data_IF_378195164912
#
_entry.id   IF_378195164912
#
_cell.length_a   1.000
_cell.length_b   1.000
_cell.length_c   1.000
_cell.angle_alpha   90.00
_cell.angle_beta   90.00
_cell.angle_gamma   90.00
#
_symmetry.space_group_name_H-M   'P 1'
#
loop_
_entity.id
_entity.type
_entity.pdbx_description
1 polymer ?
#
# COMPACT_ATOMS: atom_id res chain seq x y z
N UNK A 1 19.15 13.03 -23.41
CA UNK A 1 17.90 11.85 -23.23
C UNK A 1 17.86 11.95 -21.45
N UNK A 2 16.65 12.94 -20.90
CA UNK A 2 16.25 12.65 -19.57
C UNK A 2 15.70 11.38 -19.34
N UNK A 3 16.12 10.54 -18.59
CA UNK A 3 15.60 9.05 -18.45
C UNK A 3 14.64 9.76 -17.78
N UNK A 4 13.11 10.27 -17.59
CA UNK A 4 12.21 9.94 -16.60
C UNK A 4 12.33 8.97 -15.76
N UNK A 5 12.70 8.82 -14.33
CA UNK A 5 12.40 8.04 -13.33
C UNK A 5 10.85 8.27 -13.06
N UNK A 6 10.35 7.69 -13.80
CA UNK A 6 8.67 7.67 -12.99
C UNK A 6 9.07 6.72 -11.60
N UNK A 7 9.08 7.09 -10.26
CA UNK A 7 8.61 6.58 -9.13
C UNK A 7 7.40 6.06 -9.08
N UNK A 8 7.99 4.53 -8.31
CA UNK A 8 6.62 3.39 -8.44
C UNK A 8 6.02 3.57 -7.60
N UNK A 9 4.74 3.86 -6.72
CA UNK A 9 4.30 3.52 -5.53
C UNK A 9 3.86 2.18 -5.28
N UNK A 10 4.15 2.27 -3.85
CA UNK A 10 4.30 0.41 -3.30
C UNK A 10 2.96 0.35 -2.17
N UNK A 11 2.39 -0.92 -2.96
CA UNK A 11 1.53 -1.66 -1.97
C UNK A 11 2.02 -2.66 -0.51
N UNK A 12 2.39 -1.50 0.29
CA UNK A 12 3.29 -2.97 1.42
C UNK A 12 1.41 -3.61 1.92
N UNK A 13 1.54 -5.13 1.92
CA UNK A 13 0.21 -5.60 2.41
C UNK A 13 0.88 -6.55 3.45
N UNK A 14 -0.07 -6.12 4.77
CA UNK A 14 0.35 -7.60 5.68
C UNK A 14 -0.88 -8.47 5.39
N UNK A 15 -0.35 -10.13 6.02
CA UNK A 15 -0.75 -10.84 5.96
C UNK A 15 -1.99 -11.28 6.43
N UNK A 16 -2.09 -12.16 8.09
CA UNK A 16 -2.86 -12.63 8.80
C UNK A 16 -3.20 -11.23 8.91
N UNK A 17 -4.98 -11.37 9.51
CA UNK A 17 -5.84 -10.16 9.49
C UNK A 17 -5.85 -9.08 8.17
N UNK A 18 -4.90 -9.30 6.92
CA UNK A 18 -5.76 -8.53 6.20
C UNK A 18 -6.07 -9.31 4.87
N UNK A 19 -5.01 -10.22 4.75
CA UNK A 19 -5.36 -11.12 3.60
C UNK A 19 -6.33 -12.57 3.55
N UNK A 20 -5.85 -12.96 4.86
CA UNK A 20 -6.41 -14.22 5.39
C UNK A 20 -6.57 -13.63 6.64
N UNK A 21 -7.99 -14.48 7.23
CA UNK A 21 -8.37 -14.37 8.71
C UNK A 21 -7.03 -14.51 9.57
N UNK A 22 -6.69 -13.75 10.51
CA UNK A 22 -6.03 -14.38 11.76
C UNK A 22 -7.15 -15.62 12.44
N UNK A 23 -6.14 -16.76 13.31
CA UNK A 23 -7.03 -17.80 14.22
C UNK A 23 -6.63 -16.87 15.37
N UNK A 24 -7.33 -17.25 16.51
CA UNK A 24 -6.94 -16.76 17.90
C UNK A 24 -5.83 -17.24 18.35
N UNK A 25 -5.33 -18.42 18.19
CA UNK A 25 -3.89 -18.59 18.40
C UNK A 25 -2.72 -17.51 17.35
N UNK A 26 -3.24 -17.14 16.47
CA UNK A 26 -2.34 -15.92 15.87
C UNK A 26 -1.21 -16.79 14.70
N UNK A 27 -1.39 -18.02 14.73
CA UNK A 27 -0.64 -19.17 13.83
C UNK A 27 -1.33 -19.90 12.85
N UNK A 28 -1.38 -19.81 11.40
CA UNK A 28 -2.06 -20.39 10.51
C UNK A 28 -1.26 -21.33 10.04
N UNK A 29 -0.73 -22.27 10.63
CA UNK A 29 -0.11 -23.71 10.08
C UNK A 29 -0.74 -24.79 9.75
N UNK A 30 -1.94 -24.59 8.93
CA UNK A 30 -2.87 -26.18 8.77
C UNK A 30 -3.41 -25.18 7.94
N UNK A 31 -3.53 -26.06 6.56
CA UNK A 31 -5.09 -25.28 5.73
C UNK A 31 -6.60 -25.42 6.56
N UNK A 32 -7.00 -26.17 7.41
CA UNK A 32 -7.75 -25.98 8.47
C UNK A 32 -8.33 -24.53 8.93
N UNK A 33 -6.83 -24.00 9.18
CA UNK A 33 -6.80 -22.67 9.54
C UNK A 33 -7.09 -21.60 8.90
N UNK A 34 -6.57 -22.12 7.67
CA UNK A 34 -7.06 -21.01 6.46
C UNK A 34 -7.88 -20.87 5.80
N UNK A 35 -8.33 -18.97 6.09
CA UNK A 35 -9.56 -18.17 5.66
C UNK A 35 -9.15 -17.07 4.76
N UNK A 36 -9.29 -17.31 3.31
CA UNK A 36 -8.87 -16.19 3.17
C UNK A 36 -9.90 -14.62 3.24
N UNK A 37 -10.03 -13.44 3.38
CA UNK A 37 -10.34 -12.05 3.72
C UNK A 37 -11.47 -12.15 2.74
N UNK A 38 -12.99 -11.72 2.80
CA UNK A 38 -14.08 -11.46 2.50
C UNK A 38 -13.83 -10.80 1.86
N UNK A 39 -14.11 -10.93 0.26
CA UNK A 39 -13.53 -10.10 -1.44
C UNK A 39 -12.55 -9.68 -1.46
N UNK A 40 -11.14 -10.13 -1.02
CA UNK A 40 -9.44 -9.91 -0.95
C UNK A 40 -9.62 -10.23 -2.43
N UNK A 41 -9.63 -11.49 -3.07
CA UNK A 41 -9.51 -11.73 -4.21
C UNK A 41 -10.19 -10.75 -5.39
N UNK A 42 -11.28 -10.40 -5.25
CA UNK A 42 -11.52 -9.48 -6.19
C UNK A 42 -11.05 -8.19 -6.21
N UNK A 43 -10.91 -7.87 -5.08
CA UNK A 43 -10.68 -6.23 -5.17
C UNK A 43 -8.99 -6.02 -5.47
N UNK A 44 -8.52 -7.04 -4.95
CA UNK A 44 -7.19 -6.98 -4.90
C UNK A 44 -6.38 -7.03 -6.39
N UNK A 45 -7.10 -8.61 -6.97
CA UNK A 45 -6.95 -8.81 -8.63
C UNK A 45 -7.22 -7.35 -9.03
N UNK A 46 -8.53 -6.61 -9.05
CA UNK A 46 -8.52 -5.21 -9.49
C UNK A 46 -7.24 -3.95 -9.36
N UNK A 47 -7.02 -4.12 -8.01
CA UNK A 47 -6.00 -3.43 -7.74
C UNK A 47 -4.68 -3.71 -8.49
N UNK A 48 -4.26 -5.12 -8.23
CA UNK A 48 -3.11 -5.52 -9.35
C UNK A 48 -3.43 -5.11 -10.66
N UNK A 49 -4.37 -4.70 -11.62
CA UNK A 49 -4.59 -4.97 -13.22
C UNK A 49 -4.78 -3.80 -13.38
N UNK A 50 -5.44 -2.86 -12.54
CA UNK A 50 -6.47 -1.62 -12.90
C UNK A 50 -5.34 -0.37 -12.37
N UNK A 51 -4.58 -0.64 -11.24
CA UNK A 51 -3.99 0.56 -10.51
C UNK A 51 -2.47 0.74 -10.55
N UNK A 52 -1.48 1.23 -10.15
CA UNK A 52 -0.07 1.66 -10.68
C UNK A 52 0.70 1.24 -9.64
N UNK A 53 0.00 -0.05 -8.96
CA UNK A 53 0.91 -0.13 -7.61
C UNK A 53 2.18 -1.64 -7.70
N UNK A 54 3.06 -1.24 -7.21
CA UNK A 54 4.01 -2.31 -6.78
C UNK A 54 3.60 -3.00 -5.78
N UNK A 55 2.97 -4.19 -5.71
CA UNK A 55 2.25 -4.91 -4.66
C UNK A 55 3.26 -5.97 -3.92
N UNK A 56 3.94 -5.54 -2.66
CA UNK A 56 4.67 -6.43 -1.59
C UNK A 56 3.77 -6.68 -0.33
N UNK A 57 4.62 -8.21 0.17
CA UNK A 57 3.96 -8.55 1.24
C UNK A 57 5.28 -8.42 2.75
N UNK A 58 4.56 -7.70 3.69
CA UNK A 58 5.28 -7.47 4.69
C UNK A 58 4.44 -8.23 5.77
N UNK A 59 4.92 -8.87 6.41
CA UNK A 59 4.45 -9.87 8.04
C UNK A 59 5.48 -10.58 9.20
N UNK A 60 4.83 -9.92 10.24
CA UNK A 60 5.64 -10.69 11.17
C UNK A 60 5.02 -11.93 11.46
N UNK A 61 6.27 -13.27 11.58
CA UNK A 61 5.44 -14.34 12.19
C UNK A 61 6.70 -14.77 12.80
N UNK A 62 5.98 -14.66 14.44
CA UNK A 62 6.24 -14.98 15.49
C UNK A 62 6.85 -16.42 15.70
N UNK A 63 8.25 -16.65 16.13
CA UNK A 63 9.00 -17.81 16.42
C UNK A 63 8.95 -18.52 15.01
N UNK A 64 8.79 -18.36 13.66
CA UNK A 64 8.91 -19.06 12.54
C UNK A 64 10.53 -19.66 12.80
N UNK A 65 10.16 -21.06 12.50
CA UNK A 65 11.26 -22.36 12.56
C UNK A 65 11.68 -22.32 13.89
N UNK A 66 11.03 -21.85 14.79
CA UNK A 66 11.21 -22.75 16.14
C UNK A 66 10.19 -23.56 16.49
N UNK A 67 10.33 -24.33 17.71
CA UNK A 67 9.30 -25.29 18.05
C UNK A 67 8.02 -25.32 18.21
N UNK A 68 8.11 -23.35 18.64
CA UNK A 68 6.74 -22.97 18.91
C UNK A 68 6.03 -22.91 17.30
N UNK A 69 6.73 -22.67 16.82
CA UNK A 69 6.16 -22.41 14.77
C UNK A 69 6.99 -22.82 14.07
N UNK A 70 6.92 -24.53 13.75
CA UNK A 70 7.84 -25.08 12.78
C UNK A 70 7.63 -24.53 10.92
N UNK A 71 9.04 -24.42 10.71
CA UNK A 71 8.49 -24.19 9.17
C UNK A 71 7.74 -25.42 8.08
N UNK A 72 7.88 -26.20 8.69
CA UNK A 72 7.17 -27.45 7.86
C UNK A 72 5.21 -27.30 8.16
N UNK A 73 5.31 -26.64 8.74
CA UNK A 73 3.77 -25.92 8.68
C UNK A 73 3.32 -24.42 8.38
N UNK A 74 4.14 -23.93 8.10
CA UNK A 74 4.19 -22.69 7.41
C UNK A 74 4.47 -22.77 6.19
N UNK A 75 5.26 -23.34 5.11
CA UNK A 75 5.36 -23.07 4.18
C UNK A 75 4.35 -23.34 3.37
N UNK A 76 3.87 -24.79 3.14
CA UNK A 76 2.57 -25.40 2.76
C UNK A 76 1.90 -24.33 2.34
N UNK A 77 1.27 -23.95 3.63
CA UNK A 77 0.09 -23.18 4.06
C UNK A 77 0.50 -21.27 2.97
N UNK A 78 1.82 -20.74 3.47
CA UNK A 78 2.11 -19.70 2.63
C UNK A 78 2.19 -19.81 1.60
N UNK A 79 2.87 -21.09 0.79
CA UNK A 79 3.05 -21.14 -0.70
C UNK A 79 1.55 -21.37 -1.68
N UNK A 80 0.79 -21.70 -0.87
CA UNK A 80 -0.51 -21.80 -1.40
C UNK A 80 -1.63 -20.67 -1.24
N UNK A 81 -1.28 -19.27 -0.47
CA UNK A 81 -1.65 -18.62 -0.19
C UNK A 81 -1.40 -17.86 -1.61
N UNK A 82 0.27 -17.30 -1.69
CA UNK A 82 0.63 -16.92 -3.31
C UNK A 82 0.27 -17.32 -4.17
N UNK A 83 0.36 -18.57 -4.29
CA UNK A 83 -0.10 -19.05 -5.73
C UNK A 83 -1.58 -19.06 -6.23
N UNK A 84 -2.68 -19.04 -4.65
CA UNK A 84 -4.18 -18.77 -5.39
C UNK A 84 -4.38 -16.98 -5.25
N UNK A 85 -3.59 -16.48 -4.83
CA UNK A 85 -3.72 -14.85 -5.64
C UNK A 85 -2.52 -14.83 -7.01
N UNK A 86 -2.04 -14.90 -6.83
CA UNK A 86 -0.69 -15.45 -8.52
C UNK A 86 -2.24 -15.87 -9.46
N UNK A 87 -3.09 -17.15 -9.25
CA UNK A 87 -4.38 -17.69 -10.00
C UNK A 87 -4.92 -16.64 -10.51
N UNK A 88 -5.61 -15.17 -9.41
CA UNK A 88 -6.11 -14.14 -9.84
C UNK A 88 -5.45 -13.28 -10.37
N UNK A 89 -4.37 -13.34 -10.70
CA UNK A 89 -3.46 -12.16 -11.58
C UNK A 89 -2.86 -11.08 -10.31
N UNK A 90 -2.88 -11.59 -8.83
CA UNK A 90 -2.13 -10.67 -8.13
C UNK A 90 -0.79 -11.58 -7.64
N UNK A 91 0.57 -10.75 -8.24
CA UNK A 91 1.62 -10.92 -8.07
C UNK A 91 2.26 -10.17 -6.61
N UNK A 92 2.98 -10.77 -5.82
CA UNK A 92 3.62 -10.16 -4.51
C UNK A 92 5.14 -10.09 -5.40
N UNK A 93 5.68 -8.77 -5.30
CA UNK A 93 7.23 -8.97 -6.13
C UNK A 93 8.03 -9.29 -5.22
N UNK A 94 7.64 -8.67 -4.07
CA UNK A 94 8.57 -9.26 -2.71
C UNK A 94 8.05 -9.84 -1.48
N UNK A 95 8.16 -10.61 -0.56
CA UNK A 95 7.76 -11.39 0.21
C UNK A 95 8.40 -10.77 1.75
N UNK A 96 8.52 -10.04 2.47
CA UNK A 96 9.52 -10.08 3.52
C UNK A 96 8.20 -10.37 4.87
N UNK A 97 9.61 -11.39 5.35
CA UNK A 97 8.75 -12.10 6.85
C UNK A 97 9.78 -11.72 7.68
N UNK A 98 9.43 -11.38 9.13
CA UNK A 98 9.83 -11.15 9.97
C UNK A 98 9.76 -12.69 11.01
N UNK A 99 10.92 -13.29 11.54
CA UNK A 99 10.67 -14.02 12.46
C UNK A 99 11.13 -13.98 13.93
N UNK A 100 11.40 -13.14 14.23
CA UNK A 100 11.22 -12.61 15.53
C UNK A 100 10.33 -12.16 16.51
N UNK A 101 10.35 -12.48 17.96
CA UNK A 101 8.91 -12.00 18.74
C UNK A 101 9.40 -10.70 18.84
N UNK A 102 8.16 -10.02 19.30
CA UNK A 102 8.45 -9.01 19.94
C UNK A 102 9.27 -8.74 20.83
N UNK A 103 9.49 -8.86 21.74
CA UNK A 103 10.42 -8.95 22.84
C UNK A 103 11.94 -8.65 22.18
N UNK A 104 12.43 -9.27 20.68
CA UNK A 104 13.63 -9.47 20.50
C UNK A 104 13.91 -7.85 19.96
N UNK A 105 12.83 -7.17 19.91
CA UNK A 105 13.20 -5.64 19.24
C UNK A 105 13.85 -5.59 17.76
N UNK A 106 13.81 -6.87 17.09
CA UNK A 106 14.82 -6.37 15.81
C UNK A 106 14.34 -5.70 15.14
N UNK A 107 15.12 -5.01 14.33
CA UNK A 107 15.09 -3.76 13.31
C UNK A 107 14.61 -4.44 11.68
N UNK A 108 14.59 -5.60 11.58
CA UNK A 108 13.61 -6.29 10.84
C UNK A 108 11.84 -6.03 11.07
N UNK A 109 11.54 -6.23 11.98
CA UNK A 109 9.77 -6.20 12.25
C UNK A 109 9.56 -5.39 12.67
N UNK A 110 7.80 -5.52 11.83
CA UNK A 110 7.29 -4.16 12.14
C UNK A 110 7.16 -4.13 13.10
N UNK A 111 7.21 -2.07 13.88
CA UNK A 111 7.03 -1.33 12.97
C UNK A 111 8.14 -0.72 12.21
N UNK A 112 9.37 -1.43 12.42
CA UNK A 112 10.49 -1.24 11.94
C UNK A 112 10.74 -1.58 10.59
N UNK A 113 11.87 -0.56 9.80
CA UNK A 113 11.80 -0.75 8.26
C UNK A 113 12.59 -1.38 7.46
N UNK A 114 13.79 -2.50 8.44
CA UNK A 114 15.34 -3.04 8.10
C UNK A 114 14.89 -4.28 7.05
N UNK A 115 13.80 -4.52 6.64
CA UNK A 115 13.68 -5.19 5.55
C UNK A 115 13.48 -4.30 4.61
N UNK A 116 12.71 -3.12 4.51
CA UNK A 116 12.46 -2.26 3.46
C UNK A 116 13.41 -1.35 3.02
N UNK A 117 14.53 -1.19 3.21
CA UNK A 117 15.52 -0.42 3.23
C UNK A 117 15.98 0.04 1.68
N UNK A 118 15.54 -1.04 0.69
CA UNK A 118 15.33 -0.58 -0.84
C UNK A 118 14.59 0.37 -1.37
N UNK A 119 13.74 0.24 -0.33
CA UNK A 119 12.46 1.17 -0.63
C UNK A 119 12.67 2.94 -0.74
N UNK A 120 13.67 3.00 0.01
CA UNK A 120 13.86 5.12 0.32
C UNK A 120 14.99 5.15 -1.22
N UNK A 121 14.96 4.15 -2.29
CA UNK A 121 15.42 4.78 -3.48
C UNK A 121 14.95 6.10 -3.89
N UNK A 122 14.77 6.34 -5.01
CA UNK A 122 14.43 7.57 -5.89
C UNK A 122 13.48 6.32 -6.95
N UNK A 123 13.69 5.32 -6.53
CA UNK A 123 12.87 4.61 -7.68
C UNK A 123 11.48 4.32 -7.34
N UNK A 124 11.44 4.79 -5.57
CA UNK A 124 10.22 4.68 -5.33
C UNK A 124 8.91 5.67 -5.04
N UNK A 125 7.99 5.91 -5.04
CA UNK A 125 7.34 6.77 -4.51
C UNK A 125 6.88 6.79 -3.52
N UNK A 126 7.76 6.47 -1.94
CA UNK A 126 6.77 6.40 -0.43
C UNK A 126 5.90 7.32 -0.07
N UNK A 127 5.67 8.49 -0.72
CA UNK A 127 4.56 9.54 -0.43
C UNK A 127 3.27 8.80 -0.78
N UNK A 128 3.36 8.61 -1.96
CA UNK A 128 2.18 7.66 -2.42
C UNK A 128 1.74 6.78 -2.13
N UNK A 129 2.71 5.83 -1.56
CA UNK A 129 2.53 4.46 -1.52
C UNK A 129 1.38 4.44 -0.18
N UNK A 130 1.45 2.75 0.23
CA UNK A 130 0.13 2.80 1.50
C UNK A 130 0.58 1.42 1.69
N UNK A 131 0.81 0.88 3.20
CA UNK A 131 0.24 -0.08 4.33
C UNK A 131 -0.47 -0.71 4.27
N UNK A 132 -1.06 -1.46 3.87
CA UNK A 132 -2.14 -2.33 4.53
C UNK A 132 -2.26 -3.66 5.28
N UNK A 133 -2.69 -3.56 6.71
CA UNK A 133 -2.64 -4.27 7.58
C UNK A 133 -3.73 -3.79 8.79
N UNK A 134 -3.78 -4.63 9.79
CA UNK A 134 -4.84 -5.03 10.57
C UNK A 134 -4.02 -4.54 11.97
N UNK A 135 -3.39 -4.26 12.37
CA UNK A 135 -2.28 -3.66 13.72
C UNK A 135 -1.90 -2.55 13.54
N UNK A 136 -1.64 -1.57 14.79
CA UNK A 136 -1.01 -0.27 14.79
C UNK A 136 0.11 -0.05 14.43
N UNK A 137 0.61 -1.42 14.35
CA UNK A 137 2.49 -1.58 13.94
C UNK A 137 2.54 -1.35 12.28
N UNK A 138 1.25 -1.55 11.41
CA UNK A 138 1.80 -1.59 10.27
C UNK A 138 0.94 0.26 10.17
N UNK A 139 0.26 0.65 10.75
CA UNK A 139 0.17 2.25 10.34
C UNK A 139 1.49 2.99 10.81
N UNK A 140 2.29 2.39 12.50
CA UNK A 140 3.30 3.24 12.69
C UNK A 140 4.25 2.85 11.53
N UNK A 141 4.58 1.40 10.81
CA UNK A 141 5.18 1.13 9.54
C UNK A 141 4.92 2.38 8.31
N UNK A 142 3.55 2.53 7.99
CA UNK A 142 3.55 3.66 7.11
C UNK A 142 4.62 4.94 7.54
N UNK A 143 3.91 5.47 8.73
CA UNK A 143 4.64 6.66 8.87
C UNK A 143 6.22 6.74 8.88
N UNK A 144 6.74 5.62 9.54
CA UNK A 144 8.59 5.10 9.31
C UNK A 144 8.62 5.20 7.86
N UNK A 145 7.77 5.00 7.11
CA UNK A 145 8.24 4.81 5.43
C UNK A 145 7.84 6.31 4.93
N UNK A 146 7.23 7.26 5.43
CA UNK A 146 6.87 8.22 5.16
C UNK A 146 5.43 7.87 4.06
N UNK A 147 4.74 6.72 4.13
CA UNK A 147 3.69 6.52 3.58
C UNK A 147 2.56 6.94 4.54
N UNK A 148 1.12 6.31 3.84
CA UNK A 148 -0.05 6.30 4.97
C UNK A 148 -0.55 4.71 4.38
N UNK A 149 -1.65 4.66 6.30
CA UNK A 149 -2.15 3.86 6.09
C UNK A 149 -3.50 3.43 6.02
N UNK A 150 -3.46 2.25 5.84
CA UNK A 150 -5.27 1.59 5.46
C UNK A 150 -5.09 0.75 6.63
N UNK A 151 -5.96 1.09 7.67
CA UNK A 151 -6.29 0.41 8.25
C UNK A 151 -7.74 -0.21 8.36
N UNK A 152 -7.26 -1.88 8.37
CA UNK A 152 -7.98 -3.16 8.74
C UNK A 152 -8.90 -3.67 9.99
N UNK A 153 -9.93 -2.43 10.05
CA UNK A 153 -10.20 -2.33 11.96
C UNK A 153 -11.65 -2.82 12.42
N UNK A 154 -11.43 -4.31 12.68
CA UNK A 154 -12.36 -4.65 13.41
C UNK A 154 -12.96 -4.48 14.48
N UNK A 155 -12.56 -3.49 15.20
CA UNK A 155 -12.38 -2.94 16.57
C UNK A 155 -11.78 -3.38 17.70
N UNK A 156 -11.09 -4.13 17.31
CA UNK A 156 -9.86 -5.31 17.99
C UNK A 156 -8.64 -4.23 18.88
N UNK A 157 -8.40 -2.64 17.57
CA UNK A 157 -6.73 -2.57 18.22
C UNK A 157 -5.92 -3.21 18.17
N UNK A 158 -5.35 -3.65 17.29
CA UNK A 158 -4.78 -5.00 17.83
C UNK A 158 -3.11 -4.31 18.20
N UNK A 159 -1.96 -4.73 18.68
CA UNK A 159 -0.40 -4.30 18.49
C UNK A 159 -0.56 -2.90 19.51
N UNK A 160 -1.86 -2.54 20.16
CA UNK A 160 -1.11 -1.20 20.76
C UNK A 160 0.21 -1.06 22.11
N UNK A 161 0.27 -2.36 22.29
CA UNK A 161 1.58 -3.10 23.26
C UNK A 161 2.68 -2.66 22.38
N UNK A 162 2.98 -3.03 21.28
CA UNK A 162 4.54 -3.05 20.22
C UNK A 162 4.80 -1.74 19.93
N UNK A 163 3.50 -0.94 19.52
CA UNK A 163 3.57 0.23 19.21
C UNK A 163 4.44 1.42 20.13
N UNK A 164 5.80 1.90 19.29
CA UNK A 164 6.27 3.11 20.22
C UNK A 164 5.58 4.64 20.27
N UNK A 165 4.86 5.00 19.47
CA UNK A 165 3.60 6.45 19.88
C UNK A 165 2.84 6.01 20.05
N UNK A 166 1.81 7.40 20.57
CA UNK A 166 0.19 6.99 20.78
C UNK A 166 -0.71 6.58 20.07
N UNK A 167 -1.67 6.21 19.68
CA UNK A 167 -2.92 5.76 19.11
C UNK A 167 -3.68 7.30 18.82
N UNK A 168 -3.09 8.15 19.46
CA UNK A 168 -3.24 9.64 19.14
C UNK A 168 -2.48 10.15 17.69
N UNK A 169 -1.14 10.04 17.93
CA UNK A 169 -0.47 10.59 16.87
C UNK A 169 -0.42 9.48 15.49
N UNK A 170 -0.94 7.85 15.88
CA UNK A 170 -1.21 7.32 14.95
C UNK A 170 -2.28 7.86 13.94
N UNK A 171 -3.14 8.37 13.97
CA UNK A 171 -4.29 8.35 13.34
C UNK A 171 -3.94 9.42 12.31
N UNK A 172 -3.32 10.23 12.32
CA UNK A 172 -2.73 11.04 11.68
C UNK A 172 -1.83 10.32 10.44
N UNK A 173 -1.50 9.45 10.29
CA UNK A 173 -1.34 8.49 9.38
C UNK A 173 -2.05 7.73 9.32
N UNK A 174 -3.57 7.21 9.27
CA UNK A 174 -4.64 6.15 8.75
C UNK A 174 -4.92 7.14 7.42
N UNK A 175 -5.20 6.89 6.48
CA UNK A 175 -5.79 7.17 5.23
C UNK A 175 -6.99 7.02 5.04
N UNK A 176 -7.06 6.26 5.49
CA UNK A 176 -8.48 4.84 5.23
C UNK A 176 -8.41 4.12 6.32
N UNK A 177 -9.62 3.88 7.15
CA UNK A 177 -9.94 2.90 8.28
C UNK A 177 -11.31 1.91 7.57
N UNK A 178 -10.84 1.03 7.32
CA UNK A 178 -12.20 -0.34 6.83
C UNK A 178 -12.05 -1.87 7.01
N UNK A 179 -13.12 -2.06 7.20
CA UNK A 179 -12.96 -3.97 6.82
C UNK A 179 -13.52 -4.43 5.29
N UNK A 180 -12.99 -3.65 4.46
CA UNK A 180 -14.10 -3.98 3.30
C UNK A 180 -12.83 -3.55 2.32
N UNK A 181 -12.43 -4.72 1.42
CA UNK A 181 -11.41 -4.67 0.12
C UNK A 181 -12.29 -3.86 -0.85
N UNK A 182 -14.15 -3.57 -0.81
CA UNK A 182 -13.76 -2.82 -2.07
C UNK A 182 -13.92 -1.59 -1.57
N UNK A 183 -13.83 -0.84 -0.40
CA UNK A 183 -13.91 0.60 0.38
C UNK A 183 -12.15 0.92 0.15
N UNK A 184 -10.98 -0.48 0.11
CA UNK A 184 -9.85 -0.24 0.08
C UNK A 184 -9.76 0.02 -1.83
N UNK A 185 -10.26 -1.01 -2.38
CA UNK A 185 -9.97 -0.48 -4.11
C UNK A 185 -10.01 0.80 -4.56
N UNK A 186 -11.47 1.42 -4.18
CA UNK A 186 -12.37 2.35 -4.43
C UNK A 186 -11.67 3.76 -4.20
N UNK A 187 -11.04 3.37 -2.69
CA UNK A 187 -10.61 4.81 -2.03
C UNK A 187 -8.46 4.70 -2.80
N UNK A 188 -8.31 3.83 -3.23
CA UNK A 188 -6.67 3.55 -3.84
C UNK A 188 -7.17 4.34 -5.59
N UNK A 189 -8.17 4.01 -6.16
CA UNK A 189 -8.14 4.26 -7.59
C UNK A 189 -8.68 5.78 -7.33
N UNK A 190 -9.66 6.53 -6.43
CA UNK A 190 -9.27 8.14 -6.36
C UNK A 190 -7.97 8.45 -6.57
N UNK A 191 -7.17 7.70 -5.59
CA UNK A 191 -6.05 8.25 -5.40
C UNK A 191 -4.68 9.08 -6.35
N UNK A 192 -4.81 7.87 -7.39
CA UNK A 192 -4.39 7.53 -8.97
C UNK A 192 -4.92 8.51 -9.94
N UNK A 193 -6.20 9.39 -9.65
CA UNK A 193 -6.68 10.13 -10.72
C UNK A 193 -5.62 11.75 -10.84
N UNK A 194 -4.59 11.57 -10.49
CA UNK A 194 -3.88 12.70 -10.50
C UNK A 194 -2.28 12.04 -11.58
N UNK A 195 -2.13 12.85 -12.81
CA UNK A 195 -1.14 12.61 -13.61
C UNK A 195 -0.60 13.86 -13.74
N UNK A 196 0.72 13.55 -14.13
CA UNK A 196 1.86 15.20 -14.34
C UNK A 196 2.86 14.20 -15.74
N UNK A 197 3.12 15.12 -16.55
CA UNK A 197 3.82 14.68 -17.73
C UNK A 197 4.82 16.09 -17.97
N UNK A 198 6.18 16.04 -18.51
CA UNK A 198 7.01 16.68 -19.11
C UNK A 198 7.72 16.67 -20.07
N UNK A 199 7.25 17.15 -20.89
CA UNK A 199 8.36 17.19 -22.52
C UNK A 199 8.77 18.20 -22.79
N UNK A 200 10.22 18.49 -22.72
CA UNK A 200 11.17 19.34 -23.37
C UNK A 200 11.74 19.03 -24.68
N UNK A 201 11.78 19.67 -25.39
CA UNK A 201 12.15 20.04 -26.47
C UNK A 201 13.04 20.96 -26.77
N UNK A 202 14.16 21.00 -27.91
CA UNK A 202 14.68 21.99 -28.11
C UNK A 202 13.85 23.26 -29.00
N UNK A 203 12.58 23.25 -29.14
CA UNK A 203 11.49 24.24 -29.39
C UNK A 203 10.55 24.74 -28.56
N UNK A 204 10.50 22.93 -27.47
CA UNK A 204 9.05 23.43 -26.47
C UNK A 204 9.45 22.77 -25.55
N UNK A 205 9.02 23.38 -24.37
CA UNK A 205 9.10 23.10 -22.73
C UNK A 205 7.08 23.07 -22.42
N UNK A 206 7.13 21.77 -22.38
CA UNK A 206 5.50 21.20 -21.59
C UNK A 206 5.80 20.77 -20.62
N UNK A 207 5.14 21.07 -19.55
CA UNK A 207 4.78 20.91 -17.83
C UNK A 207 2.98 20.76 -18.21
N UNK A 208 2.46 19.68 -17.61
CA UNK A 208 0.92 19.16 -17.23
C UNK A 208 0.79 18.42 -16.45
N UNK A 209 0.46 18.88 -15.18
CA UNK A 209 -0.15 18.46 -14.07
C UNK A 209 -1.34 18.61 -13.97
N UNK A 210 -2.17 17.04 -13.64
CA UNK A 210 -3.81 17.48 -13.92
C UNK A 210 -4.43 16.23 -12.59
N UNK A 211 -5.27 16.43 -11.61
CA UNK A 211 -6.27 16.03 -11.24
C UNK A 211 -7.46 16.21 -11.66
N UNK A 212 -8.09 14.58 -12.01
CA UNK A 212 -9.40 14.73 -12.24
C UNK A 212 -10.98 14.30 -11.72
N UNK A 213 -9.90 14.57 -9.72
CA UNK A 213 -11.11 14.84 -9.04
C UNK A 213 -10.17 16.40 -8.25
N UNK A 214 -10.50 16.97 -9.28
CA UNK A 214 -9.77 18.82 -8.68
C UNK A 214 -11.47 19.33 -8.23
N UNK A 215 -11.65 20.63 -8.09
CA UNK A 215 -12.62 21.47 -8.19
C UNK A 215 -12.87 22.12 -9.21
N UNK A 216 -11.98 22.42 -10.17
CA UNK A 216 -12.23 23.23 -11.46
C UNK A 216 -10.95 24.33 -11.36
N UNK A 217 -10.23 24.28 -10.25
CA UNK A 217 -9.20 25.37 -10.22
C UNK A 217 -8.17 25.36 -10.73
N UNK A 218 -7.70 25.73 -12.18
CA UNK A 218 -6.38 25.63 -13.12
C UNK A 218 -5.29 26.96 -12.95
N UNK A 219 -4.28 26.58 -13.51
CA UNK A 219 -3.18 27.71 -13.68
C UNK A 219 -2.06 27.34 -14.72
N UNK A 220 -2.77 28.08 -16.28
CA UNK A 220 -2.25 27.66 -17.66
C UNK A 220 -1.92 28.91 -17.87
N UNK A 221 -0.37 28.47 -18.89
CA UNK A 221 0.31 29.70 -19.52
C UNK A 221 1.14 28.40 -20.35
N UNK A 222 0.01 29.09 -21.89
CA UNK A 222 0.57 27.88 -22.80
C UNK A 222 1.26 28.69 -23.69
N UNK A 223 1.36 30.58 -23.76
CA UNK A 223 1.82 32.09 -24.02
C UNK A 223 0.68 31.78 -25.26
N UNK A 224 -0.80 31.26 -25.80
CA UNK A 224 -1.74 31.62 -26.31
C UNK A 224 -3.38 31.63 -25.83
N UNK A 225 -3.29 33.00 -25.06
CA UNK A 225 -4.26 33.45 -24.62
C UNK A 225 -5.92 32.38 -25.30
N UNK A 226 -5.70 32.41 -26.22
CA UNK A 226 -7.39 31.86 -26.91
C UNK A 226 -7.07 30.36 -25.92
N UNK A 227 -6.27 29.54 -26.49
CA UNK A 227 -5.75 28.08 -25.86
C UNK A 227 -5.97 27.80 -24.17
N UNK A 228 -5.28 29.01 -23.78
CA UNK A 228 -5.35 29.16 -21.92
C UNK A 228 -6.82 29.42 -21.74
N UNK A 229 -7.59 30.11 -22.44
CA UNK A 229 -8.88 30.22 -22.06
C UNK A 229 -9.76 28.64 -22.48
N UNK A 230 -10.20 28.16 -23.21
CA UNK A 230 -10.43 27.28 -24.26
C UNK A 230 -9.64 25.51 -22.50
N UNK A 231 -8.70 25.70 -22.06
CA UNK A 231 -8.13 24.65 -21.05
C UNK A 231 -8.89 25.09 -19.64
N UNK A 232 -8.95 26.18 -19.28
CA UNK A 232 -9.34 26.64 -17.93
C UNK A 232 -11.46 26.59 -18.30
N UNK A 233 -11.59 26.59 -19.42
CA UNK A 233 -13.09 26.30 -19.58
C UNK A 233 -13.22 24.77 -19.18
N UNK A 234 -12.19 23.80 -19.79
CA UNK A 234 -12.10 22.28 -19.74
C UNK A 234 -12.37 21.75 -17.93
N UNK A 235 -11.44 22.88 -17.23
CA UNK A 235 -10.98 22.96 -15.90
C UNK A 235 -12.11 22.81 -14.96
N UNK A 236 -12.72 24.03 -15.18
CA UNK A 236 -14.43 24.57 -14.61
C UNK A 236 -15.01 23.59 -15.00
N UNK A 237 -15.89 23.36 -15.77
CA UNK A 237 -16.77 22.77 -16.76
C UNK A 237 -16.83 21.01 -15.87
N UNK A 238 -15.26 20.71 -16.28
CA UNK A 238 -14.69 19.43 -15.85
C UNK A 238 -14.79 18.91 -13.90
N UNK A 239 -14.13 20.27 -13.00
CA UNK A 239 -14.26 19.74 -12.10
C UNK A 239 -12.67 19.00 -12.09
N UNK A 240 -11.75 19.43 -12.90
CA UNK A 240 -10.46 19.44 -13.20
C UNK A 240 -9.44 20.12 -12.31
N UNK A 241 -8.40 20.32 -11.99
CA UNK A 241 -7.65 21.02 -11.30
C UNK A 241 -5.89 20.82 -12.20
#
# INVERSE_FOLDING_TARGET
>A
DIKRIIMKPVLFIDRDGTIIREPADEQIDSFEKLEFYPKVFQYLSKIAKELNFEIVMITNQDGLGTDVYPEETFWPVHNFVLKAFESEGVVFKEQFIDKTFSKDNAPTRKPNTGLLTKYFSDDYDLKNSFVIGDRLTDIELAKNLGSKGIFINDNTNLGTDEVTISNFELNDYIALETNDWEAIYRFLKTTERVGSIERNTNETKIKIELNLDGTGKSTIDTGISFFDHMLDQISRHGQLD
#
